data_IF_504491303531
#
_entry.id   IF_504491303531
#
_cell.length_a   1.000
_cell.length_b   1.000
_cell.length_c   1.000
_cell.angle_alpha   90.00
_cell.angle_beta   90.00
_cell.angle_gamma   90.00
#
_symmetry.space_group_name_H-M   'P 1'
#
loop_
_entity.id
_entity.type
_entity.pdbx_description
1 polymer ?
#
# COMPACT_ATOMS: atom_id res chain seq x y z
N UNK A 1 -46.99 -21.58 19.49
CA UNK A 1 -45.77 -21.70 18.95
C UNK A 1 -45.68 -22.95 20.22
N UNK A 2 -45.58 -24.15 19.57
CA UNK A 2 -45.59 -25.56 20.49
C UNK A 2 -43.98 -25.72 20.37
N UNK A 3 -43.81 -27.36 21.22
CA UNK A 3 -42.62 -27.66 21.24
C UNK A 3 -41.56 -28.10 20.22
N UNK A 4 -43.11 -28.69 18.95
CA UNK A 4 -42.19 -29.02 17.38
C UNK A 4 -41.91 -28.06 16.74
N UNK A 5 -42.53 -26.72 16.76
CA UNK A 5 -42.29 -25.91 15.84
C UNK A 5 -40.74 -24.82 16.11
N UNK A 6 -40.41 -25.05 17.97
CA UNK A 6 -39.20 -25.13 18.22
C UNK A 6 -38.34 -25.63 18.20
N UNK A 7 -38.25 -27.09 17.76
CA UNK A 7 -37.06 -28.19 17.58
C UNK A 7 -36.93 -27.64 16.07
N UNK A 8 -38.02 -28.02 15.48
CA UNK A 8 -37.87 -27.80 13.74
C UNK A 8 -36.90 -26.32 13.42
N UNK A 9 -37.33 -25.30 14.47
CA UNK A 9 -36.03 -23.92 13.96
C UNK A 9 -34.49 -24.27 14.33
N UNK A 10 -34.66 -25.23 16.03
CA UNK A 10 -32.95 -25.56 16.19
C UNK A 10 -32.34 -26.74 15.12
N UNK A 11 -33.05 -27.65 14.51
CA UNK A 11 -32.86 -28.33 13.42
C UNK A 11 -32.24 -27.95 12.55
N UNK A 12 -33.02 -26.90 12.24
CA UNK A 12 -32.73 -25.91 10.42
C UNK A 12 -31.74 -25.02 10.65
N UNK A 13 -31.65 -25.09 11.66
CA UNK A 13 -29.52 -23.89 11.97
C UNK A 13 -28.80 -24.79 12.23
N UNK A 14 -28.97 -25.80 12.75
CA UNK A 14 -28.02 -26.79 12.71
C UNK A 14 -27.63 -27.47 11.68
N UNK A 15 -28.34 -27.53 10.69
CA UNK A 15 -28.31 -28.25 9.15
C UNK A 15 -27.57 -27.34 8.12
N UNK A 16 -27.94 -26.04 8.55
CA UNK A 16 -27.35 -25.13 7.92
C UNK A 16 -25.84 -24.53 8.01
N UNK A 17 -25.32 -24.52 9.39
CA UNK A 17 -24.26 -24.71 10.19
C UNK A 17 -22.99 -25.63 9.75
N UNK A 18 -24.33 -27.24 9.39
CA UNK A 18 -23.68 -27.93 8.95
C UNK A 18 -23.04 -28.49 7.30
N UNK A 19 -23.76 -27.74 6.83
CA UNK A 19 -23.74 -27.40 5.31
C UNK A 19 -22.79 -26.29 4.97
N UNK A 20 -22.52 -25.18 5.71
CA UNK A 20 -21.15 -23.90 5.54
C UNK A 20 -19.93 -24.40 5.71
N UNK A 21 -19.87 -25.70 6.60
CA UNK A 21 -18.64 -26.54 7.07
C UNK A 21 -18.33 -27.39 5.68
N UNK A 22 -18.86 -27.84 4.61
CA UNK A 22 -18.54 -28.76 4.03
C UNK A 22 -18.82 -29.00 2.26
N UNK A 23 -18.14 -27.22 2.11
CA UNK A 23 -17.73 -26.86 0.60
C UNK A 23 -16.35 -27.60 0.53
N UNK A 24 -15.91 -28.27 -0.20
CA UNK A 24 -14.23 -28.52 -0.98
C UNK A 24 -13.78 -27.69 -1.44
N UNK A 25 -12.52 -27.31 -0.54
CA UNK A 25 -11.98 -26.06 -1.17
C UNK A 25 -11.06 -26.39 -1.98
N UNK A 26 -11.66 -26.52 -3.25
CA UNK A 26 -10.41 -26.75 -4.22
C UNK A 26 -11.78 -26.18 -5.79
N UNK A 27 -11.47 -24.93 -5.84
CA UNK A 27 -11.62 -24.15 -7.05
C UNK A 27 -10.42 -22.83 -7.22
N UNK A 28 -9.83 -23.55 -8.22
CA UNK A 28 -8.68 -22.43 -8.87
C UNK A 28 -9.49 -21.28 -9.11
N UNK A 29 -8.98 -20.34 -8.69
CA UNK A 29 -9.51 -18.43 -8.86
C UNK A 29 -8.86 -18.20 -9.83
N UNK A 30 -9.56 -17.96 -11.14
CA UNK A 30 -8.84 -17.37 -11.91
C UNK A 30 -7.94 -16.08 -11.58
N UNK A 31 -6.74 -16.20 -11.36
CA UNK A 31 -5.53 -14.90 -11.30
C UNK A 31 -6.29 -13.62 -12.27
N UNK A 32 -7.60 -12.67 -12.01
CA UNK A 32 -7.25 -11.75 -12.93
C UNK A 32 -6.10 -10.35 -12.58
N UNK A 33 -5.24 -10.47 -13.12
CA UNK A 33 -4.10 -9.41 -12.85
C UNK A 33 -4.82 -8.39 -12.81
N UNK A 34 -4.30 -7.24 -11.63
CA UNK A 34 -5.14 -5.97 -11.37
C UNK A 34 -4.77 -5.49 -12.17
N UNK A 35 -4.88 -4.51 -12.95
CA UNK A 35 -4.81 -3.15 -13.78
C UNK A 35 -3.63 -2.00 -13.49
N UNK A 36 -2.88 -2.50 -12.36
CA UNK A 36 -1.96 -1.54 -11.69
C UNK A 36 -0.82 -2.20 -11.90
N UNK A 37 -0.65 -3.24 -12.69
CA UNK A 37 0.48 -4.62 -13.07
C UNK A 37 0.91 -3.71 -14.40
N UNK A 38 -0.01 -3.58 -15.30
CA UNK A 38 0.16 -3.08 -16.26
C UNK A 38 0.64 -1.57 -16.45
N UNK A 39 0.13 -0.88 -16.03
CA UNK A 39 0.88 0.94 -15.52
C UNK A 39 2.50 0.82 -15.07
N UNK A 40 2.56 -0.54 -14.20
CA UNK A 40 4.24 -0.47 -13.58
C UNK A 40 4.80 -0.41 -14.69
N UNK A 41 4.04 -1.61 -15.66
CA UNK A 41 4.77 -2.47 -16.40
C UNK A 41 5.19 -1.06 -17.83
N UNK A 42 4.33 -0.92 -17.98
CA UNK A 42 4.62 0.08 -19.26
C UNK A 42 5.33 1.54 -18.33
N UNK A 43 5.20 1.92 -17.39
CA UNK A 43 6.41 3.24 -17.05
C UNK A 43 7.83 2.67 -16.78
N UNK A 44 8.45 1.27 -16.32
CA UNK A 44 9.50 0.67 -16.40
C UNK A 44 9.80 0.19 -18.07
N UNK A 45 9.11 0.11 -19.24
CA UNK A 45 9.35 0.01 -20.23
C UNK A 45 9.70 1.63 -20.60
N UNK A 46 8.67 2.37 -20.58
CA UNK A 46 8.96 3.49 -21.34
C UNK A 46 10.08 4.13 -20.78
N UNK A 47 10.70 4.05 -19.38
CA UNK A 47 12.02 4.80 -18.78
C UNK A 47 13.53 4.04 -19.34
N UNK A 48 13.09 2.60 -19.59
CA UNK A 48 13.99 1.88 -20.12
C UNK A 48 14.06 2.40 -21.93
N UNK A 49 12.86 2.71 -22.62
CA UNK A 49 13.14 2.67 -23.79
C UNK A 49 13.56 4.12 -23.87
N UNK A 50 13.55 5.17 -23.42
CA UNK A 50 13.88 6.76 -23.25
C UNK A 50 15.66 6.81 -23.23
N UNK A 51 15.83 5.64 -22.22
CA UNK A 51 17.39 5.53 -22.56
C UNK A 51 17.97 4.84 -23.18
N UNK A 52 17.47 3.63 -23.77
CA UNK A 52 17.94 3.42 -25.13
C UNK A 52 17.95 4.43 -25.96
N UNK A 53 16.96 5.19 -26.40
CA UNK A 53 16.62 6.22 -27.25
C UNK A 53 18.18 7.33 -27.01
N UNK A 54 18.22 7.89 -25.44
CA UNK A 54 19.07 7.98 -25.36
C UNK A 54 20.73 7.90 -25.66
N UNK A 55 20.69 6.89 -25.53
CA UNK A 55 21.89 5.88 -26.32
C UNK A 55 22.20 6.23 -27.51
N UNK A 56 20.82 5.76 -28.77
CA UNK A 56 21.36 5.71 -29.64
C UNK A 56 21.59 7.94 -30.68
N UNK A 57 21.22 8.38 -29.84
CA UNK A 57 20.52 9.75 -29.71
C UNK A 57 21.77 10.57 -30.19
N UNK A 58 22.80 10.51 -28.88
CA UNK A 58 23.31 10.98 -27.98
C UNK A 58 24.91 10.59 -27.31
N UNK A 59 24.82 9.42 -28.20
CA UNK A 59 26.04 8.15 -27.44
C UNK A 59 26.57 8.06 -28.68
N UNK A 60 28.22 8.12 -28.84
CA UNK A 60 28.98 7.24 -29.82
C UNK A 60 29.35 5.53 -29.94
N UNK A 61 28.21 4.97 -30.05
CA UNK A 61 27.87 3.54 -29.92
C UNK A 61 28.86 2.78 -29.97
N UNK A 62 29.43 2.94 -31.14
CA UNK A 62 30.83 2.19 -31.74
C UNK A 62 32.00 2.37 -30.72
N UNK A 63 32.35 3.97 -30.06
CA UNK A 63 33.43 4.30 -29.51
C UNK A 63 32.93 3.77 -27.79
N UNK A 64 31.89 3.92 -27.41
CA UNK A 64 31.28 3.26 -26.15
C UNK A 64 31.62 1.74 -26.03
N UNK A 65 31.40 1.23 -27.35
CA UNK A 65 31.32 -0.16 -27.25
C UNK A 65 32.79 -0.94 -27.47
N UNK A 66 33.40 0.00 -28.15
CA UNK A 66 35.36 -0.25 -28.10
C UNK A 66 35.66 -0.07 -26.99
N UNK A 67 35.40 0.91 -25.72
CA UNK A 67 35.51 0.61 -24.47
C UNK A 67 35.18 0.19 -23.35
N UNK A 68 34.13 -0.52 -23.87
CA UNK A 68 33.46 -2.04 -22.69
C UNK A 68 34.10 -3.14 -23.30
N UNK A 69 33.76 -3.21 -24.70
CA UNK A 69 34.84 -4.20 -24.77
C UNK A 69 36.38 -4.40 -24.29
N UNK A 70 37.09 -3.71 -23.84
CA UNK A 70 38.46 -3.51 -23.19
C UNK A 70 38.49 -3.78 -21.63
N UNK A 71 37.23 -4.11 -21.38
CA UNK A 71 36.66 -3.63 -19.71
C UNK A 71 37.86 -5.25 -19.06
N UNK A 72 38.64 -4.48 -17.70
CA UNK A 72 39.26 -6.04 -17.30
C UNK A 72 38.04 -6.73 -16.11
N UNK A 73 37.58 -7.73 -16.79
CA UNK A 73 36.12 -8.11 -16.33
C UNK A 73 36.60 -8.70 -14.46
N UNK A 74 37.86 -9.23 -14.51
CA UNK A 74 38.23 -9.82 -12.64
C UNK A 74 38.29 -8.18 -12.10
N UNK A 75 38.43 -7.11 -12.46
CA UNK A 75 38.55 -5.47 -11.61
C UNK A 75 37.08 -5.00 -11.65
N UNK A 76 35.88 -5.53 -12.46
CA UNK A 76 34.68 -5.13 -12.32
C UNK A 76 34.24 -5.76 -11.73
N UNK A 77 34.75 -7.38 -11.13
CA UNK A 77 33.89 -7.89 -10.22
C UNK A 77 34.15 -7.82 -9.15
N UNK A 78 35.16 -7.05 -8.71
CA UNK A 78 35.08 -6.02 -7.06
C UNK A 78 34.47 -5.10 -7.18
N UNK A 79 33.83 -4.14 -8.47
CA UNK A 79 32.53 -3.41 -8.06
C UNK A 79 31.20 -3.87 -7.69
N UNK A 80 31.00 -4.91 -7.75
CA UNK A 80 29.66 -6.01 -7.78
C UNK A 80 30.05 -6.46 -6.43
N UNK A 81 31.03 -6.63 -6.01
CA UNK A 81 31.19 -7.11 -4.05
C UNK A 81 31.16 -5.89 -3.58
N UNK A 82 31.60 -4.85 -4.10
CA UNK A 82 31.33 -3.76 -3.48
C UNK A 82 30.02 -3.03 -3.36
N UNK A 83 28.98 -3.08 -3.86
CA UNK A 83 27.77 -3.08 -3.85
C UNK A 83 27.08 -4.24 -2.97
N UNK A 84 27.07 -5.55 -3.36
CA UNK A 84 26.65 -6.36 -2.35
C UNK A 84 27.15 -6.02 -0.81
N UNK A 85 29.00 -5.36 -0.70
CA UNK A 85 28.91 -4.89 0.22
C UNK A 85 28.08 -3.55 1.10
N UNK A 86 27.88 -2.78 0.18
CA UNK A 86 27.19 -1.58 0.75
C UNK A 86 25.75 -2.37 1.10
N UNK A 87 24.74 -2.85 0.42
CA UNK A 87 23.80 -3.83 0.67
C UNK A 87 23.79 -4.09 2.22
N UNK A 88 24.77 -5.14 2.62
CA UNK A 88 25.11 -5.28 3.70
C UNK A 88 25.06 -4.56 4.92
N UNK A 89 26.06 -3.05 4.61
CA UNK A 89 25.77 -2.04 5.59
C UNK A 89 24.38 -1.67 5.70
N UNK A 90 23.64 -1.42 4.41
CA UNK A 90 22.24 -0.76 4.69
C UNK A 90 21.81 -1.52 5.17
N UNK A 91 21.69 -3.00 5.49
CA UNK A 91 20.74 -3.76 5.92
C UNK A 91 21.01 -3.57 7.68
N UNK A 92 22.38 -2.99 7.97
CA UNK A 92 22.65 -3.63 9.54
C UNK A 92 22.46 -2.33 9.49
N UNK A 93 22.50 -1.29 9.15
CA UNK A 93 22.18 0.42 9.40
C UNK A 93 20.46 -0.20 10.22
N UNK A 94 19.81 -0.47 9.29
CA UNK A 94 18.39 -0.28 9.46
C UNK A 94 17.99 -1.18 10.36
N UNK A 95 18.98 -2.19 10.62
CA UNK A 95 18.67 -3.39 12.23
C UNK A 95 19.02 -2.31 13.06
N UNK A 96 20.42 -2.02 12.86
CA UNK A 96 20.60 -1.28 14.04
C UNK A 96 19.99 0.10 14.80
N UNK A 97 18.65 0.48 14.09
CA UNK A 97 17.85 1.12 14.59
C UNK A 97 16.72 0.57 14.54
N UNK A 98 15.74 -0.39 14.19
CA UNK A 98 15.33 -1.09 14.72
C UNK A 98 15.37 -1.26 15.83
N UNK A 99 16.47 -2.39 15.99
CA UNK A 99 17.15 -2.53 17.55
C UNK A 99 16.65 -1.15 18.59
N UNK A 100 17.11 -0.22 18.59
CA UNK A 100 17.46 1.22 18.75
C UNK A 100 15.68 1.24 19.49
N UNK A 101 14.66 1.27 18.05
CA UNK A 101 13.36 1.99 18.77
C UNK A 101 12.30 0.62 19.12
N UNK A 102 13.06 -0.31 19.67
CA UNK A 102 12.61 -1.33 20.47
C UNK A 102 11.92 -2.52 19.57
N UNK A 103 12.02 -2.66 17.99
CA UNK A 103 11.66 -3.62 17.37
C UNK A 103 12.68 -4.93 17.28
N UNK A 104 12.10 -5.76 17.64
CA UNK A 104 12.95 -7.14 17.37
C UNK A 104 12.61 -8.34 16.20
N UNK A 105 13.55 -8.09 15.63
CA UNK A 105 13.61 -8.82 14.65
C UNK A 105 15.09 -9.47 13.82
N UNK A 106 15.37 -10.17 13.03
CA UNK A 106 16.72 -10.92 12.77
C UNK A 106 17.33 -9.89 11.47
N UNK A 107 18.86 -9.97 11.14
CA UNK A 107 19.28 -9.52 9.98
C UNK A 107 18.86 -9.80 9.05
N UNK A 108 18.68 -11.68 9.35
CA UNK A 108 18.30 -12.03 7.68
C UNK A 108 16.64 -11.80 7.30
N UNK A 109 16.05 -11.14 8.15
CA UNK A 109 14.43 -10.92 7.69
C UNK A 109 14.92 -9.38 7.27
N UNK A 110 15.46 -8.47 7.89
CA UNK A 110 16.03 -7.13 7.55
C UNK A 110 16.71 -7.30 6.41
N UNK A 111 17.38 -7.89 5.82
CA UNK A 111 18.69 -8.10 4.47
C UNK A 111 17.11 -8.45 3.58
N UNK A 112 16.38 -9.71 3.87
CA UNK A 112 15.40 -10.30 2.68
C UNK A 112 14.31 -8.86 2.30
N UNK A 113 13.80 -8.24 3.15
CA UNK A 113 13.08 -6.90 3.02
C UNK A 113 13.63 -6.05 2.42
N UNK A 114 14.58 -5.67 2.63
CA UNK A 114 15.35 -4.62 1.86
C UNK A 114 15.17 -4.92 -0.02
N UNK A 115 15.80 -6.21 0.14
CA UNK A 115 15.71 -6.65 -1.48
C UNK A 115 14.28 -6.51 -2.21
N UNK A 116 13.03 -6.92 -1.21
CA UNK A 116 11.57 -7.01 -1.74
C UNK A 116 11.82 -5.41 -1.82
N UNK A 117 11.84 -4.32 -0.95
CA UNK A 117 11.55 -3.12 -1.25
C UNK A 117 12.07 -2.55 -2.58
N UNK A 118 13.65 -2.51 -2.72
CA UNK A 118 14.37 -2.20 -3.88
C UNK A 118 13.71 -2.69 -4.96
N UNK A 119 13.16 -3.69 -4.97
CA UNK A 119 12.21 -4.09 -5.99
C UNK A 119 11.11 -3.76 -6.59
N UNK A 120 10.57 -3.72 -5.53
CA UNK A 120 9.05 -2.09 -5.93
C UNK A 120 9.20 -1.12 -5.99
N UNK A 121 10.37 -0.23 -5.31
CA UNK A 121 11.37 0.88 -5.88
C UNK A 121 11.26 1.31 -7.01
N UNK A 122 12.29 0.24 -7.72
CA UNK A 122 12.42 0.09 -9.00
C UNK A 122 11.25 -0.30 -10.07
N UNK A 123 10.03 -0.58 -9.90
CA UNK A 123 9.18 -0.89 -10.50
C UNK A 123 8.16 0.25 -10.45
N UNK A 124 8.16 0.96 -9.17
CA UNK A 124 7.05 2.27 -8.85
C UNK A 124 7.47 3.46 -8.66
N UNK A 125 7.54 4.15 -9.86
CA UNK A 125 8.09 5.50 -9.51
C UNK A 125 7.58 6.34 -8.60
N UNK A 126 8.45 6.69 -7.27
CA UNK A 126 8.46 7.75 -6.72
C UNK A 126 9.21 7.23 -4.88
N UNK A 127 9.66 6.26 -5.12
CA UNK A 127 10.72 6.06 -3.85
C UNK A 127 10.29 5.60 -2.85
N UNK A 128 8.65 4.82 -2.98
CA UNK A 128 7.72 5.50 -1.07
C UNK A 128 7.33 3.86 -1.45
N UNK A 129 7.26 3.14 -2.55
CA UNK A 129 6.39 1.86 -2.30
C UNK A 129 7.14 0.65 -1.78
N UNK A 130 8.27 0.68 -1.97
CA UNK A 130 8.85 -0.57 -1.03
C UNK A 130 9.09 -0.34 0.13
N UNK A 131 8.84 0.96 0.81
CA UNK A 131 9.16 1.19 2.18
C UNK A 131 7.64 1.29 2.69
N UNK A 132 6.61 1.15 2.03
CA UNK A 132 5.19 1.05 2.59
C UNK A 132 4.94 -0.42 2.43
N UNK A 133 5.35 -1.06 1.42
CA UNK A 133 5.14 -2.49 1.94
C UNK A 133 5.97 -3.01 2.64
N UNK A 134 7.32 -2.92 2.73
CA UNK A 134 8.21 -3.28 4.19
C UNK A 134 7.66 -2.73 5.83
N UNK A 135 6.76 -1.94 5.50
CA UNK A 135 6.40 -1.86 6.29
C UNK A 135 5.02 -2.59 6.99
N UNK A 136 4.33 -2.81 6.06
CA UNK A 136 2.93 -3.81 6.13
C UNK A 136 3.56 -5.13 6.43
N UNK A 137 4.90 -5.81 5.62
CA UNK A 137 5.27 -7.04 5.92
C UNK A 137 5.79 -6.56 7.46
N UNK A 138 6.47 -6.35 7.76
CA UNK A 138 7.31 -6.17 8.98
C UNK A 138 6.15 -5.84 10.22
N UNK A 139 5.12 -5.06 10.03
CA UNK A 139 3.77 -4.97 11.35
C UNK A 139 3.13 -6.53 10.93
N UNK A 140 3.24 -6.97 10.57
CA UNK A 140 2.24 -8.42 10.65
C UNK A 140 2.96 -9.33 11.38
N UNK A 141 4.59 -9.33 11.69
CA UNK A 141 5.36 -10.35 12.70
C UNK A 141 4.58 -9.95 13.81
N UNK A 142 4.55 -10.88 14.60
CA UNK A 142 4.32 -10.66 16.25
C UNK A 142 4.84 -9.75 16.67
N UNK A 143 4.13 -9.30 17.95
CA UNK A 143 4.63 -8.33 18.56
C UNK A 143 5.52 -7.10 17.61
N UNK A 144 5.51 -6.58 16.43
CA UNK A 144 5.79 -5.50 16.41
C UNK A 144 4.76 -4.46 15.88
N UNK A 145 5.24 -3.54 16.09
CA UNK A 145 4.73 -2.20 16.49
C UNK A 145 5.27 -1.37 14.84
N UNK A 146 3.65 -1.31 13.80
CA UNK A 146 3.99 -0.94 12.88
C UNK A 146 4.52 0.56 13.20
N UNK A 147 3.83 1.75 14.51
CA UNK A 147 4.67 2.93 14.10
C UNK A 147 5.98 2.96 14.55
N UNK A 148 6.55 1.71 15.31
CA UNK A 148 7.63 1.96 15.60
C UNK A 148 8.58 1.62 13.75
N UNK A 149 8.05 0.78 13.15
CA UNK A 149 8.12 0.83 11.33
C UNK A 149 8.49 1.47 10.94
N UNK A 150 7.67 2.51 10.74
CA UNK A 150 7.48 3.74 10.25
C UNK A 150 8.72 4.62 10.70
N UNK A 151 9.24 4.81 11.93
CA UNK A 151 9.82 5.87 12.74
C UNK A 151 11.30 5.57 12.35
N UNK A 152 11.73 4.31 12.03
CA UNK A 152 12.63 3.34 11.90
C UNK A 152 13.26 4.12 10.40
N UNK A 153 12.67 3.38 9.38
CA UNK A 153 12.19 3.75 8.21
C UNK A 153 12.79 5.52 7.94
N UNK A 154 11.75 6.48 8.40
CA UNK A 154 12.22 7.93 8.63
C UNK A 154 13.63 8.04 9.08
N UNK A 155 14.41 7.44 10.58
CA UNK A 155 15.07 7.70 10.99
C UNK A 155 16.71 7.34 10.06
N UNK A 156 16.15 6.06 8.88
CA UNK A 156 17.01 5.69 8.43
C UNK A 156 17.42 6.81 7.26
N UNK A 157 16.55 7.34 6.35
CA UNK A 157 16.30 8.44 5.63
C UNK A 157 16.96 9.47 5.98
N UNK A 158 16.97 10.17 7.04
CA UNK A 158 17.56 11.10 7.79
C UNK A 158 19.04 10.97 8.20
N UNK A 159 19.33 9.55 8.20
CA UNK A 159 20.68 9.61 8.69
C UNK A 159 21.79 9.12 7.24
N UNK A 160 20.86 8.74 5.99
CA UNK A 160 21.27 8.73 4.71
C UNK A 160 21.32 10.20 4.10
N UNK A 161 20.26 10.69 4.09
CA UNK A 161 20.26 12.25 3.90
C UNK A 161 21.34 13.40 4.33
N UNK A 162 21.84 13.23 5.88
CA UNK A 162 23.07 13.40 6.58
C UNK A 162 24.34 13.50 5.82
N UNK A 163 24.59 11.89 5.14
CA UNK A 163 25.80 11.45 4.56
C UNK A 163 26.09 11.99 3.22
N UNK A 164 24.88 12.31 2.39
CA UNK A 164 24.54 12.55 1.20
C UNK A 164 24.87 14.07 1.29
N UNK A 165 24.28 14.56 2.52
CA UNK A 165 24.50 16.32 2.06
C UNK A 165 25.94 16.54 2.81
N UNK A 166 26.22 15.71 3.80
CA UNK A 166 28.09 16.15 3.96
C UNK A 166 28.63 15.50 3.28
N UNK A 167 28.75 14.23 1.84
CA UNK A 167 29.52 14.43 1.12
C UNK A 167 29.12 15.49 -0.13
N UNK A 168 27.93 16.04 -0.22
CA UNK A 168 27.83 16.87 -0.93
C UNK A 168 28.39 18.19 -1.08
N UNK A 169 28.50 18.71 1.03
CA UNK A 169 29.45 19.39 1.08
C UNK A 169 30.98 19.31 0.95
N UNK A 170 31.43 18.68 1.56
CA UNK A 170 33.00 17.95 0.85
C UNK A 170 32.93 18.47 -0.47
N UNK A 171 32.29 17.73 -1.63
CA UNK A 171 32.38 17.78 -3.03
C UNK A 171 32.51 19.20 -3.38
N UNK A 172 31.68 20.09 -2.84
CA UNK A 172 31.83 21.67 -2.90
C UNK A 172 33.21 22.06 -2.73
N UNK A 173 33.51 21.38 -1.59
CA UNK A 173 35.02 21.97 -1.09
C UNK A 173 35.92 21.36 -2.37
N UNK A 174 36.10 20.42 -2.61
CA UNK A 174 37.04 19.55 -3.12
C UNK A 174 36.88 20.21 -4.48
N UNK A 175 35.51 20.47 -5.15
CA UNK A 175 35.49 21.68 -6.58
C UNK A 175 35.99 22.61 -6.67
N UNK A 176 36.06 23.32 -5.31
CA UNK A 176 36.39 24.93 -5.35
C UNK A 176 38.03 24.93 -5.60
N UNK A 177 38.64 23.72 -4.40
CA UNK A 177 40.15 23.80 -4.42
C UNK A 177 40.96 22.99 -6.02
N UNK A 178 39.93 22.47 -6.41
CA UNK A 178 40.50 21.35 -7.45
C UNK A 178 40.80 22.07 -9.14
N UNK A 179 39.48 23.29 -9.19
CA UNK A 179 39.20 23.22 -10.31
C UNK A 179 38.40 25.60 -10.67
N UNK A 180 39.38 25.83 -11.27
CA UNK A 180 39.26 27.23 -11.47
C UNK A 180 37.60 27.12 -12.15
N UNK A 181 36.60 27.32 -11.33
CA UNK A 181 35.40 26.89 -12.13
C UNK A 181 34.01 28.89 -11.71
N UNK A 182 33.96 28.96 -12.95
CA UNK A 182 33.41 30.36 -12.71
C UNK A 182 32.17 30.88 -11.31
N UNK A 183 32.31 31.54 -11.31
CA UNK A 183 31.36 32.12 -9.69
C UNK A 183 29.99 31.77 -9.83
N UNK A 184 29.77 32.03 -11.16
CA UNK A 184 28.25 31.72 -11.61
C UNK A 184 27.73 30.14 -11.62
N UNK A 185 28.64 29.43 -12.02
CA UNK A 185 28.41 27.82 -12.26
C UNK A 185 28.70 27.22 -11.22
N UNK A 186 29.47 27.80 -9.86
CA UNK A 186 29.34 27.63 -8.39
C UNK A 186 28.25 27.89 -7.63
N UNK A 187 27.39 29.27 -7.67
CA UNK A 187 26.10 29.62 -7.68
C UNK A 187 24.82 28.87 -7.95
N UNK A 188 25.19 28.55 -9.18
CA UNK A 188 24.25 27.36 -9.73
C UNK A 188 24.03 25.99 -9.26
N UNK A 189 24.88 26.03 -9.03
CA UNK A 189 24.85 23.78 -8.60
C UNK A 189 24.79 24.45 -6.76
N UNK A 190 25.21 25.34 -6.20
CA UNK A 190 24.98 25.63 -4.86
C UNK A 190 23.26 25.64 -4.74
N UNK A 191 22.70 26.95 -5.78
CA UNK A 191 20.97 26.64 -5.40
C UNK A 191 20.86 25.56 -5.68
N UNK A 192 20.58 25.01 -6.76
CA UNK A 192 20.37 23.32 -7.22
C UNK A 192 20.26 22.88 -5.79
N UNK A 193 21.04 22.69 -5.12
CA UNK A 193 21.56 21.97 -3.78
C UNK A 193 20.24 22.05 -2.90
N UNK A 194 20.52 23.76 -2.64
CA UNK A 194 19.27 24.08 -1.75
C UNK A 194 17.96 23.70 -1.89
N UNK A 195 17.45 24.16 -3.16
CA UNK A 195 16.30 23.51 -3.40
C UNK A 195 16.03 21.72 -3.21
N UNK A 196 16.81 21.20 -3.98
CA UNK A 196 16.59 19.82 -3.45
C UNK A 196 16.89 19.26 -1.73
N UNK A 197 17.34 19.76 -1.34
CA UNK A 197 17.38 19.77 0.10
C UNK A 197 16.24 20.22 1.00
N UNK A 198 15.31 21.01 0.50
CA UNK A 198 14.45 21.22 1.05
C UNK A 198 13.06 20.40 1.51
N UNK A 199 12.83 19.58 0.78
CA UNK A 199 11.87 18.39 0.91
C UNK A 199 12.43 17.28 2.23
N UNK A 200 13.43 17.11 1.84
CA UNK A 200 14.43 16.46 3.48
C UNK A 200 13.88 17.65 4.92
N UNK A 201 14.65 18.38 4.89
CA UNK A 201 14.40 19.61 5.42
C UNK A 201 13.25 19.62 6.43
N UNK A 202 12.18 19.41 5.40
CA UNK A 202 10.34 19.90 6.28
C UNK A 202 10.39 18.15 6.35
N UNK A 203 10.91 17.04 6.04
CA UNK A 203 10.82 15.93 6.70
C UNK A 203 11.40 16.16 7.78
N UNK A 204 12.52 16.14 8.15
CA UNK A 204 13.06 16.27 9.25
C UNK A 204 12.03 17.83 10.36
N UNK A 205 12.00 18.61 9.90
CA UNK A 205 11.36 19.44 10.87
C UNK A 205 9.63 18.96 11.31
N UNK A 206 8.92 18.23 10.30
CA UNK A 206 7.70 17.98 10.15
C UNK A 206 8.10 16.40 11.68
N UNK A 207 8.95 16.12 11.44
CA UNK A 207 9.06 14.79 12.34
C UNK A 207 9.50 14.94 13.59
N UNK A 208 10.07 16.41 14.12
CA UNK A 208 10.81 16.88 15.38
C UNK A 208 9.33 18.21 15.91
N UNK A 209 8.69 18.10 14.86
CA UNK A 209 7.27 19.47 15.53
C UNK A 209 6.25 18.89 15.35
N UNK A 210 5.82 18.29 16.44
CA UNK A 210 4.40 17.44 16.50
C UNK A 210 2.90 18.11 16.07
N UNK A 211 2.89 19.24 16.70
CA UNK A 211 2.31 20.87 16.21
C UNK A 211 1.69 20.90 15.33
N UNK A 212 2.98 21.08 14.01
CA UNK A 212 2.81 21.47 12.77
C UNK A 212 2.38 20.07 12.36
N UNK A 213 3.18 18.93 12.31
CA UNK A 213 2.34 17.31 11.48
C UNK A 213 1.22 17.39 12.18
N UNK A 214 0.34 17.48 13.40
CA UNK A 214 -0.74 17.60 13.65
C UNK A 214 -1.50 18.34 12.98
N UNK A 215 -1.52 20.15 12.84
CA UNK A 215 -2.13 21.11 11.99
C UNK A 215 -2.10 20.33 10.54
N UNK A 216 -0.87 19.82 9.98
CA UNK A 216 -0.83 19.15 8.44
C UNK A 216 -1.37 18.18 8.08
N UNK A 217 -1.98 17.24 8.87
CA UNK A 217 -2.75 15.99 9.21
C UNK A 217 -4.14 16.51 9.00
N UNK A 218 -4.44 17.08 9.98
CA UNK A 218 -6.11 17.80 10.21
C UNK A 218 -6.18 18.39 9.22
N UNK A 219 -5.61 19.38 8.42
CA UNK A 219 -5.51 19.82 6.86
C UNK A 219 -5.75 19.13 5.58
N UNK A 220 -4.78 17.70 5.39
CA UNK A 220 -5.16 16.76 4.43
C UNK A 220 -6.25 16.16 4.52
N UNK A 221 -6.34 15.54 6.32
CA UNK A 221 -7.78 14.60 6.05
C UNK A 221 -8.82 15.40 5.61
N UNK A 222 -8.51 16.65 6.27
CA UNK A 222 -10.64 17.41 5.81
C UNK A 222 -10.02 17.79 4.12
N UNK A 223 -9.48 17.69 3.84
CA UNK A 223 -9.04 18.79 2.11
C UNK A 223 -9.71 17.27 1.08
N UNK A 224 -9.22 15.95 1.62
CA UNK A 224 -9.07 14.65 0.79
C UNK A 224 -10.79 14.28 1.42
N UNK A 225 -11.22 14.35 2.68
CA UNK A 225 -13.01 14.35 2.53
C UNK A 225 -13.35 15.15 1.82
N UNK A 226 -13.51 16.67 1.57
CA UNK A 226 -14.37 17.63 0.67
C UNK A 226 -13.79 16.97 -0.80
N UNK A 227 -12.50 16.80 -1.18
CA UNK A 227 -12.62 16.39 -2.81
C UNK A 227 -13.37 15.21 -2.43
N UNK A 228 -13.75 14.21 -1.56
CA UNK A 228 -14.17 12.90 -1.70
C UNK A 228 -15.93 12.87 -1.49
N UNK A 229 -16.72 14.42 -1.26
CA UNK A 229 -17.33 14.38 -0.78
C UNK A 229 -17.89 13.36 0.64
N UNK A 230 -17.19 12.91 1.70
CA UNK A 230 -17.21 11.74 2.50
C UNK A 230 -17.17 13.03 3.49
N UNK A 231 -17.65 12.78 4.76
CA UNK A 231 -18.12 13.15 5.77
C UNK A 231 -16.94 13.14 6.92
N UNK A 232 -15.96 13.80 7.20
CA UNK A 232 -15.15 13.58 8.37
C UNK A 232 -15.50 12.52 9.64
N UNK A 233 -14.58 11.09 9.35
CA UNK A 233 -14.66 10.33 10.53
C UNK A 233 -13.71 10.76 11.93
N UNK A 234 -14.63 11.12 12.96
CA UNK A 234 -14.22 11.34 14.33
C UNK A 234 -12.87 10.43 14.65
N UNK A 235 -13.05 9.45 14.37
CA UNK A 235 -12.87 8.43 15.33
C UNK A 235 -11.71 7.85 14.33
N UNK A 236 -11.42 8.06 13.03
CA UNK A 236 -10.25 7.91 12.30
C UNK A 236 -9.33 9.03 12.36
N UNK A 237 -9.72 10.38 12.40
CA UNK A 237 -8.67 11.35 12.97
C UNK A 237 -8.23 11.03 14.46
N UNK A 238 -9.17 10.33 15.40
CA UNK A 238 -8.26 10.39 16.31
C UNK A 238 -7.41 8.85 16.80
N UNK A 239 -7.49 8.33 15.53
CA UNK A 239 -6.71 7.00 15.67
C UNK A 239 -5.18 7.80 14.54
N UNK A 240 -5.80 8.59 14.03
CA UNK A 240 -4.62 9.15 13.12
C UNK A 240 -3.70 9.55 14.05
N UNK A 241 -4.32 10.85 15.40
CA UNK A 241 -3.85 11.61 16.29
C UNK A 241 -2.88 10.75 17.32
N UNK A 242 -3.37 9.94 17.80
CA UNK A 242 -2.53 8.74 18.48
C UNK A 242 -1.28 8.53 17.63
N UNK A 243 -1.59 7.67 16.36
CA UNK A 243 0.14 7.47 15.45
C UNK A 243 0.82 8.00 15.49
N UNK A 244 0.36 9.15 15.62
CA UNK A 244 1.33 10.57 15.42
C UNK A 244 2.19 10.84 16.71
N UNK A 245 1.51 10.96 17.64
CA UNK A 245 1.94 11.19 19.08
C UNK A 245 2.79 9.63 19.25
N UNK A 246 2.27 8.70 19.04
CA UNK A 246 3.45 7.69 18.83
C UNK A 246 4.19 8.05 18.34
N UNK A 247 4.60 8.18 17.01
CA UNK A 247 5.89 8.61 15.91
C UNK A 247 6.78 9.29 16.51
N UNK A 248 6.08 10.39 17.18
CA UNK A 248 7.05 11.39 17.69
C UNK A 248 7.39 11.34 18.88
N UNK A 249 6.75 10.42 19.99
CA UNK A 249 7.57 10.11 20.83
C UNK A 249 8.97 9.00 20.49
N UNK A 250 8.57 8.04 19.75
CA UNK A 250 9.98 7.48 19.01
C UNK A 250 11.01 8.34 18.60
N UNK A 251 10.35 9.34 17.39
CA UNK A 251 11.73 10.01 17.53
C UNK A 251 12.20 10.99 18.18
N UNK A 252 11.91 11.92 19.09
CA UNK A 252 12.13 12.39 20.35
C UNK A 252 13.10 11.47 21.34
N UNK A 253 12.61 10.36 21.48
CA UNK A 253 13.14 8.57 22.33
C UNK A 253 14.90 8.79 21.71
N UNK A 254 15.06 8.95 20.21
CA UNK A 254 15.89 9.42 20.04
C UNK A 254 17.01 10.16 19.62
N UNK A 255 16.61 11.36 19.43
CA UNK A 255 16.45 12.70 19.42
C UNK A 255 18.02 12.93 20.65
N UNK A 256 17.14 12.60 22.39
CA UNK A 256 17.72 12.89 23.31
C UNK A 256 18.14 11.38 24.02
N UNK A 257 18.75 10.52 22.66
CA UNK A 257 19.66 9.90 22.74
C UNK A 257 21.02 9.42 21.91
N UNK A 258 21.44 10.46 21.43
CA UNK A 258 22.20 10.61 19.87
C UNK A 258 23.44 9.70 20.13
N UNK A 259 24.08 9.20 21.34
CA UNK A 259 24.89 7.73 21.51
C UNK A 259 24.29 6.82 20.30
N UNK A 260 22.99 6.33 20.32
CA UNK A 260 22.23 5.02 19.83
C UNK A 260 22.62 5.47 18.34
N UNK A 261 22.63 6.47 17.99
CA UNK A 261 22.95 6.82 16.38
C UNK A 261 24.09 6.86 15.56
N UNK A 262 25.14 6.47 16.97
CA UNK A 262 26.70 6.21 16.17
C UNK A 262 26.97 5.25 15.50
N UNK A 263 26.30 4.53 16.02
CA UNK A 263 26.41 2.77 15.35
C UNK A 263 25.51 2.45 13.46
N UNK A 264 24.26 3.06 13.77
CA UNK A 264 23.97 3.03 12.45
C UNK A 264 24.05 4.00 11.72
N UNK A 265 24.93 5.40 12.09
CA UNK A 265 25.70 6.03 11.31
C UNK A 265 26.65 5.71 10.85
N UNK A 266 27.60 4.99 11.45
CA UNK A 266 28.48 4.59 10.96
C UNK A 266 28.55 3.42 10.04
N UNK A 267 27.23 2.37 9.93
CA UNK A 267 27.02 1.40 8.76
C UNK A 267 26.55 2.52 7.70
N UNK A 268 26.06 3.72 7.68
CA UNK A 268 25.22 4.53 6.72
C UNK A 268 26.86 4.85 5.65
N UNK A 269 27.82 5.63 6.60
CA UNK A 269 29.05 6.54 6.24
C UNK A 269 29.57 5.09 5.51
N UNK A 270 29.81 3.48 5.90
CA UNK A 270 30.18 2.46 4.89
C UNK A 270 29.49 2.28 3.99
N UNK A 271 28.22 1.95 3.93
CA UNK A 271 27.86 1.61 3.05
C UNK A 271 27.89 2.51 1.65
N UNK A 272 27.61 4.36 1.96
CA UNK A 272 28.30 5.10 0.92
C UNK A 272 29.87 5.51 0.58
N UNK A 273 30.86 4.68 1.53
CA UNK A 273 31.93 4.43 0.98
C UNK A 273 32.45 3.67 -0.20
N UNK A 274 31.29 2.45 -0.14
CA UNK A 274 31.33 0.77 -0.65
C UNK A 274 30.50 1.39 -1.80
N UNK A 275 29.64 2.49 -1.98
CA UNK A 275 29.28 2.78 -3.03
C UNK A 275 29.60 4.01 -3.91
N UNK A 276 30.80 4.92 -3.38
CA UNK A 276 32.09 5.24 -3.91
C UNK A 276 32.86 4.32 -4.37
N UNK A 277 33.44 3.38 -3.85
CA UNK A 277 34.53 2.60 -4.43
C UNK A 277 33.91 1.62 -5.42
N UNK A 278 32.50 1.30 -5.42
CA UNK A 278 32.09 0.65 -7.05
C UNK A 278 32.22 1.42 -7.95
N UNK A 279 31.81 2.74 -8.06
CA UNK A 279 32.14 3.58 -8.92
C UNK A 279 33.53 3.44 -9.57
N UNK A 280 34.37 3.81 -8.56
CA UNK A 280 35.83 3.99 -8.65
C UNK A 280 36.35 2.55 -9.25
N UNK A 281 36.47 1.31 -9.17
CA UNK A 281 36.44 0.36 -9.86
C UNK A 281 36.10 -0.09 -11.15
N UNK A 282 35.00 0.81 -11.44
CA UNK A 282 34.49 0.62 -12.67
C UNK A 282 35.48 1.73 -13.52
N UNK A 283 35.91 2.29 -13.32
CA UNK A 283 36.62 3.33 -13.51
C UNK A 283 37.71 2.57 -13.79
N UNK A 284 38.49 2.36 -12.77
CA UNK A 284 39.79 1.12 -13.03
C UNK A 284 39.52 -0.03 -13.71
N UNK A 285 38.06 -0.54 -13.73
CA UNK A 285 37.99 -1.81 -15.13
C UNK A 285 37.94 -0.98 -16.54
N UNK A 286 37.71 0.10 -16.64
CA UNK A 286 37.62 0.35 -18.24
C UNK A 286 39.03 0.89 -18.04
N UNK A 287 40.68 0.85 -17.64
CA UNK A 287 41.61 1.18 -17.79
C UNK A 287 42.06 2.50 -17.16
N UNK A 288 40.84 3.70 -16.80
CA UNK A 288 41.47 4.99 -16.31
C UNK A 288 41.52 5.04 -15.21
N UNK A 289 42.34 5.93 -14.62
CA UNK A 289 42.32 6.56 -13.07
C UNK A 289 41.77 7.95 -12.90
N UNK A 290 40.66 7.77 -12.52
CA UNK A 290 39.68 9.15 -12.17
C UNK A 290 39.72 9.33 -11.27
N UNK A 291 39.86 10.27 -10.48
CA UNK A 291 40.26 11.05 -9.29
C UNK A 291 39.18 11.05 -8.88
N UNK A 292 38.96 10.76 -6.94
CA UNK A 292 37.81 10.50 -6.10
C UNK A 292 37.46 11.61 -6.21
N UNK A 293 37.60 12.74 -5.99
CA UNK A 293 37.11 14.10 -5.89
C UNK A 293 36.04 14.27 -7.57
N UNK A 294 36.43 13.74 -8.30
CA UNK A 294 35.27 13.71 -9.23
C UNK A 294 34.11 12.55 -9.49
N UNK A 295 34.65 11.65 -8.83
CA UNK A 295 33.72 10.51 -8.53
C UNK A 295 32.56 10.51 -7.41
N UNK A 296 32.81 11.16 -6.09
CA UNK A 296 32.38 11.96 -5.01
C UNK A 296 31.20 13.39 -5.78
N UNK A 297 32.11 13.93 -6.43
CA UNK A 297 31.12 14.93 -6.96
C UNK A 297 30.13 14.51 -7.57
N UNK A 298 30.29 13.95 -8.89
CA UNK A 298 28.99 13.31 -9.44
C UNK A 298 27.92 12.62 -8.93
N UNK A 299 28.46 11.46 -7.44
CA UNK A 299 27.67 10.76 -7.16
C UNK A 299 26.97 11.39 -5.97
N UNK A 300 27.35 12.16 -5.29
CA UNK A 300 26.43 12.99 -4.33
C UNK A 300 25.71 13.84 -5.26
N UNK A 301 25.74 14.48 -6.12
CA UNK A 301 24.59 14.97 -6.72
C UNK A 301 23.77 14.05 -7.18
N UNK A 302 24.17 13.04 -8.06
CA UNK A 302 23.72 11.69 -8.72
C UNK A 302 22.35 11.77 -7.20
N UNK A 303 22.75 11.27 -6.30
CA UNK A 303 22.33 10.59 -5.28
C UNK A 303 21.23 11.73 -4.31
N UNK A 304 21.63 12.59 -4.40
CA UNK A 304 20.46 14.23 -3.93
C UNK A 304 19.33 13.85 -4.69
N UNK A 305 19.69 13.95 -6.37
CA UNK A 305 18.29 13.61 -7.29
C UNK A 305 17.92 12.61 -7.00
N UNK A 306 18.45 11.32 -6.94
CA UNK A 306 18.11 10.17 -6.53
C UNK A 306 16.60 10.07 -5.72
N UNK A 307 17.18 10.52 -4.41
CA UNK A 307 16.74 10.67 -3.43
C UNK A 307 14.78 11.22 -3.31
N UNK A 308 15.18 12.43 -4.30
CA UNK A 308 13.69 12.71 -4.51
C UNK A 308 12.90 12.61 -5.12
N UNK A 309 12.89 11.08 -5.42
CA UNK A 309 11.80 9.94 -6.14
C UNK A 309 12.31 10.30 -7.45
N UNK A 310 13.12 11.35 -8.25
CA UNK A 310 13.43 10.94 -9.80
C UNK A 310 14.57 9.71 -10.27
N UNK A 311 13.89 8.94 -9.57
CA UNK A 311 14.42 7.27 -10.16
C UNK A 311 13.92 6.90 -11.32
N UNK A 312 13.90 7.31 -12.50
CA UNK A 312 13.79 6.96 -13.86
C UNK A 312 14.93 6.08 -14.38
N UNK A 313 15.06 5.29 -14.48
CA UNK A 313 16.18 4.11 -15.45
C UNK A 313 16.27 4.85 -16.64
N UNK A 314 17.58 5.10 -16.68
CA UNK A 314 18.10 5.75 -17.27
C UNK A 314 18.93 7.74 -17.04
N UNK A 315 17.77 8.23 -16.34
CA UNK A 315 17.91 9.30 -15.98
C UNK A 315 19.15 9.77 -15.09
N UNK A 316 19.65 8.34 -13.89
CA UNK A 316 20.92 8.58 -13.51
C UNK A 316 21.77 8.31 -14.48
N UNK A 317 21.94 7.54 -15.29
CA UNK A 317 23.29 7.61 -16.14
C UNK A 317 23.42 8.99 -16.93
N UNK A 318 22.45 9.23 -17.25
CA UNK A 318 21.97 10.30 -18.55
C UNK A 318 22.99 12.33 -17.59
N UNK A 319 22.71 11.82 -16.16
CA UNK A 319 22.93 12.63 -15.40
C UNK A 319 24.61 12.85 -14.98
N UNK A 320 25.05 11.20 -14.71
CA UNK A 320 26.69 10.88 -14.00
C UNK A 320 27.26 11.23 -15.42
N UNK A 321 26.61 10.91 -16.66
CA UNK A 321 27.86 10.99 -17.77
C UNK A 321 27.90 12.54 -18.11
N UNK A 322 26.87 13.37 -18.18
CA UNK A 322 27.06 15.07 -17.95
C UNK A 322 27.85 15.55 -17.24
N UNK A 323 28.01 15.04 -16.02
CA UNK A 323 28.52 15.74 -15.00
C UNK A 323 29.93 15.29 -14.89
N UNK A 324 29.92 14.06 -15.61
CA UNK A 324 31.39 13.58 -15.72
C UNK A 324 32.23 14.40 -16.68
N UNK A 325 31.49 14.64 -17.90
CA UNK A 325 31.85 15.73 -18.75
C UNK A 325 32.53 16.56 -18.50
N UNK A 326 31.26 17.39 -17.70
CA UNK A 326 32.02 18.49 -17.40
C UNK A 326 32.91 18.72 -16.55
N UNK A 327 33.35 17.95 -15.62
CA UNK A 327 34.46 17.45 -14.70
C UNK A 327 35.59 17.33 -15.47
N UNK A 328 35.52 16.88 -16.89
CA UNK A 328 36.68 17.09 -18.07
C UNK A 328 37.19 15.32 -17.66
N UNK A 329 36.21 14.72 -17.89
CA UNK A 329 36.65 13.27 -18.61
C UNK A 329 36.13 13.12 -19.57
N UNK A 330 36.16 12.55 -21.00
CA UNK A 330 36.09 12.63 -22.07
C UNK A 330 34.43 11.82 -22.06
N UNK A 331 33.77 12.12 -22.86
CA UNK A 331 32.19 11.59 -23.31
C UNK A 331 32.26 10.71 -22.57
N UNK A 332 32.84 9.95 -24.01
CA UNK A 332 32.62 8.53 -24.54
C UNK A 332 33.09 7.42 -23.35
N UNK A 333 34.19 7.79 -22.24
CA UNK A 333 34.35 7.59 -21.24
C UNK A 333 33.66 7.45 -20.33
N UNK A 334 33.19 8.73 -20.46
CA UNK A 334 31.52 9.01 -19.38
C UNK A 334 30.40 8.29 -19.22
N UNK A 335 30.20 7.93 -20.52
CA UNK A 335 29.14 7.30 -21.32
C UNK A 335 28.85 6.22 -20.87
N UNK A 336 30.45 5.52 -21.03
CA UNK A 336 30.67 3.54 -20.65
C UNK A 336 30.61 3.23 -19.01
N UNK A 337 31.30 4.88 -18.44
CA UNK A 337 31.41 4.72 -17.20
C UNK A 337 29.89 4.72 -16.62
N UNK A 338 29.02 5.05 -16.84
CA UNK A 338 27.77 5.12 -16.50
C UNK A 338 26.70 3.97 -17.12
N UNK A 339 26.90 3.53 -18.18
CA UNK A 339 26.58 2.56 -18.37
C UNK A 339 26.47 1.19 -17.56
N UNK A 340 28.14 1.18 -17.32
CA UNK A 340 28.62 -0.02 -16.58
C UNK A 340 28.54 0.22 -14.99
N UNK A 341 27.94 1.31 -14.54
CA UNK A 341 27.47 1.43 -13.41
C UNK A 341 26.48 1.57 -13.16
N UNK A 342 25.51 1.77 -14.04
CA UNK A 342 24.08 1.79 -14.08
C UNK A 342 23.85 0.00 -14.21
N UNK A 343 24.84 -0.76 -14.73
CA UNK A 343 24.59 -2.15 -14.87
C UNK A 343 24.30 -2.97 -13.62
N UNK A 344 25.70 -1.98 -13.00
CA UNK A 344 26.08 -2.66 -11.91
C UNK A 344 25.45 -2.40 -10.66
N UNK A 345 24.58 -0.94 -10.46
CA UNK A 345 24.23 -0.40 -9.55
C UNK A 345 22.76 -0.62 -9.82
N UNK A 346 21.87 -0.92 -10.89
CA UNK A 346 20.47 -0.78 -11.16
C UNK A 346 20.31 -2.31 -11.69
N UNK A 347 20.77 -2.72 -12.41
CA UNK A 347 20.22 -3.74 -13.16
C UNK A 347 20.63 -5.11 -12.02
N UNK A 348 21.81 -5.66 -12.03
CA UNK A 348 22.22 -6.24 -10.93
C UNK A 348 21.35 -6.34 -9.59
N UNK A 349 21.47 -5.33 -8.78
CA UNK A 349 20.35 -4.79 -7.63
C UNK A 349 19.00 -5.70 -7.88
N UNK A 350 18.40 -4.96 -9.16
CA UNK A 350 17.21 -5.75 -9.80
C UNK A 350 16.77 -7.21 -9.88
N UNK A 351 18.18 -7.46 -10.60
CA UNK A 351 18.12 -9.47 -11.00
C UNK A 351 18.16 -9.71 -9.47
N UNK A 352 18.54 -9.33 -8.60
CA UNK A 352 18.95 -9.89 -7.13
C UNK A 352 17.73 -9.95 -6.41
N UNK A 353 17.10 -8.66 -6.39
CA UNK A 353 15.43 -8.39 -5.57
C UNK A 353 14.49 -9.04 -6.14
N UNK A 354 14.21 -9.25 -7.42
CA UNK A 354 13.00 -10.43 -8.13
C UNK A 354 13.21 -11.39 -7.49
N UNK A 355 14.68 -12.05 -7.36
CA UNK A 355 14.56 -13.19 -6.74
C UNK A 355 14.05 -13.28 -5.40
N UNK A 356 14.80 -12.43 -4.67
CA UNK A 356 14.22 -12.09 -3.16
C UNK A 356 12.33 -12.02 -3.38
N UNK A 357 12.31 -11.01 -4.11
CA UNK A 357 10.37 -10.56 -4.15
C UNK A 357 9.52 -11.81 -4.38
N UNK A 358 9.96 -13.17 -5.45
CA UNK A 358 9.37 -14.44 -5.71
C UNK A 358 9.81 -15.35 -4.47
N UNK A 359 10.39 -14.85 -3.73
CA UNK A 359 10.69 -16.01 -2.31
C UNK A 359 10.14 -15.36 -1.34
N UNK A 360 10.34 -14.48 -1.28
CA UNK A 360 9.19 -13.57 0.35
C UNK A 360 8.28 -12.78 -0.23
N UNK A 361 8.21 -12.12 -1.33
CA UNK A 361 7.31 -11.11 -1.89
C UNK A 361 5.56 -11.64 -1.71
N UNK A 362 5.78 -12.55 -2.93
CA UNK A 362 4.55 -13.13 -3.76
C UNK A 362 3.65 -13.87 -2.68
N UNK A 363 3.90 -14.42 -1.72
CA UNK A 363 3.21 -15.21 -1.07
C UNK A 363 2.48 -14.63 -0.05
N UNK A 364 3.01 -13.50 0.24
CA UNK A 364 2.22 -12.29 1.18
C UNK A 364 1.62 -11.33 0.51
N UNK A 365 1.52 -11.06 -0.80
CA UNK A 365 0.63 -10.49 -1.54
C UNK A 365 -0.80 -11.38 -2.15
N UNK A 366 0.12 -12.44 -2.68
CA UNK A 366 -1.80 -13.91 -2.72
C UNK A 366 -2.18 -13.99 -1.70
N UNK A 367 -1.47 -13.80 -0.10
CA UNK A 367 -2.63 -14.14 0.76
C UNK A 367 -3.22 -12.50 0.91
N UNK A 368 -2.68 -11.79 1.54
CA UNK A 368 -3.36 -10.37 0.98
C UNK A 368 -4.68 -9.91 -0.03
N UNK A 369 -4.43 -10.28 -1.05
CA UNK A 369 -5.43 -10.76 -2.08
C UNK A 369 -6.94 -11.72 -2.06
N UNK A 370 -6.43 -13.29 -1.10
CA UNK A 370 -7.03 -13.82 -0.80
C UNK A 370 -7.79 -13.39 0.25
N UNK A 371 -7.37 -12.83 1.18
CA UNK A 371 -7.97 -12.31 2.29
C UNK A 371 -8.81 -11.27 2.67
N UNK A 372 -8.71 -10.27 1.30
CA UNK A 372 -9.76 -9.48 0.66
C UNK A 372 -10.76 -9.62 -0.28
N UNK A 373 -10.51 -10.67 -0.71
CA UNK A 373 -11.94 -11.34 -1.39
C UNK A 373 -12.62 -12.46 -0.89
N UNK A 374 -11.99 -12.83 0.53
CA UNK A 374 -12.43 -13.93 1.20
C UNK A 374 -13.44 -12.70 2.00
N UNK A 375 -12.97 -11.59 2.75
CA UNK A 375 -13.69 -10.40 3.33
C UNK A 375 -14.97 -10.02 2.52
N UNK A 376 -14.66 -9.53 1.24
CA UNK A 376 -15.68 -9.05 0.08
C UNK A 376 -17.12 -9.95 -0.15
N UNK A 377 -16.56 -11.36 -0.36
CA UNK A 377 -17.28 -12.55 -0.44
C UNK A 377 -17.94 -12.83 0.88
N UNK A 378 -18.00 -12.55 2.22
CA UNK A 378 -18.44 -12.56 3.21
C UNK A 378 -19.29 -11.75 3.36
N UNK A 379 -19.00 -10.13 3.56
CA UNK A 379 -19.92 -9.19 3.09
C UNK A 379 -20.84 -9.49 2.08
N UNK A 380 -21.04 -9.85 0.85
CA UNK A 380 -22.08 -10.01 0.00
C UNK A 380 -23.03 -11.16 0.43
N UNK A 381 -22.09 -11.89 0.73
CA UNK A 381 -23.27 -13.42 1.43
C UNK A 381 -23.87 -12.89 2.92
N UNK A 382 -23.46 -12.15 3.55
CA UNK A 382 -24.16 -10.83 4.67
C UNK A 382 -25.65 -10.47 4.07
N UNK A 383 -25.06 -9.62 3.18
CA UNK A 383 -26.32 -8.65 2.15
C UNK A 383 -27.42 -9.57 1.97
N UNK A 384 -27.02 -10.55 1.28
CA UNK A 384 -27.83 -11.39 0.18
C UNK A 384 -28.60 -11.75 0.84
N UNK A 385 -28.10 -12.85 2.25
CA UNK A 385 -29.17 -13.24 3.72
C UNK A 385 -29.87 -12.14 4.36
N UNK A 386 -29.17 -11.13 4.36
CA UNK A 386 -30.53 -10.04 4.86
C UNK A 386 -31.00 -9.48 4.07
N UNK A 387 -31.14 -10.03 2.64
CA UNK A 387 -32.09 -9.50 1.67
C UNK A 387 -32.85 -10.80 2.14
N UNK A 388 -32.37 -11.58 1.57
CA UNK A 388 -33.40 -13.04 1.68
C UNK A 388 -34.49 -12.71 3.27
N UNK A 389 -33.91 -12.93 4.18
CA UNK A 389 -34.24 -12.81 5.14
C UNK A 389 -35.92 -11.55 5.33
N UNK A 390 -35.39 -10.27 4.85
CA UNK A 390 -36.43 -9.19 4.90
C UNK A 390 -37.39 -10.01 3.50
N UNK A 391 -37.46 -10.28 2.77
CA UNK A 391 -38.33 -10.98 1.40
C UNK A 391 -39.50 -11.59 1.82
N UNK A 392 -38.74 -12.93 2.77
CA UNK A 392 -38.82 -14.06 3.76
C UNK A 392 -40.12 -13.45 4.39
N UNK A 393 -40.00 -12.69 5.34
CA UNK A 393 -40.74 -11.74 5.96
C UNK A 393 -41.92 -11.27 6.02
N UNK A 394 -41.43 -10.60 4.44
CA UNK A 394 -42.38 -9.99 3.78
C UNK A 394 -43.74 -10.68 3.17
N UNK A 395 -43.31 -11.72 2.85
CA UNK A 395 -43.78 -12.94 2.12
C UNK A 395 -44.77 -13.52 3.44
N UNK A 396 -44.46 -14.27 4.56
CA UNK A 396 -45.12 -14.27 5.85
C UNK A 396 -45.84 -13.46 6.07
N UNK A 397 -46.00 -11.85 6.51
CA UNK A 397 -47.08 -10.68 6.46
C UNK A 397 -47.67 -11.03 5.60
N UNK A 398 -47.74 -10.84 4.44
CA UNK A 398 -48.30 -10.90 3.28
C UNK A 398 -49.48 -12.56 3.06
N UNK A 399 -48.90 -13.62 3.68
CA UNK A 399 -49.85 -14.78 3.28
C UNK A 399 -50.39 -14.56 4.87
N UNK A 400 -50.35 -14.29 6.25
CA UNK A 400 -50.95 -13.86 7.37
C UNK A 400 -51.76 -13.16 6.80
N UNK A 401 -51.89 -12.02 6.54
CA UNK A 401 -53.02 -10.75 5.61
C UNK A 401 -53.83 -11.58 5.43
N UNK A 402 -53.56 -12.19 4.09
CA UNK A 402 -54.58 -13.17 3.14
C UNK A 402 -55.31 -14.07 4.06
N UNK A 403 -54.62 -15.05 4.56
CA UNK A 403 -55.81 -15.70 5.64
C UNK A 403 -56.43 -15.15 6.70
N UNK A 404 -56.13 -13.83 7.19
CA UNK A 404 -56.96 -12.54 8.01
C UNK A 404 -58.43 -12.29 7.20
N UNK A 405 -57.93 -12.24 5.82
CA UNK A 405 -59.11 -11.44 5.09
C UNK A 405 -60.05 -12.82 4.99
N UNK A 406 -59.64 -14.31 4.11
CA UNK A 406 -60.36 -15.30 4.17
C UNK A 406 -61.46 -15.67 5.39
N UNK A 407 -60.30 -15.26 6.80
CA UNK A 407 -61.14 -15.90 7.69
C UNK A 407 -62.25 -14.86 8.03
N UNK A 408 -62.30 -13.44 7.90
CA UNK A 408 -63.03 -12.28 7.93
C UNK A 408 -64.11 -12.46 6.78
N UNK A 409 -64.03 -12.77 5.50
CA UNK A 409 -64.74 -13.27 4.82
C UNK A 409 -65.46 -14.43 4.75
N UNK A 410 -65.01 -15.45 5.18
CA UNK A 410 -66.35 -16.53 5.51
C UNK A 410 -66.82 -16.00 6.91
N UNK A 411 -66.28 -15.30 8.27
CA UNK A 411 -67.26 -15.09 9.04
C UNK A 411 -68.15 -14.07 8.96
N UNK A 412 -67.92 -13.27 7.93
CA UNK A 412 -69.16 -12.50 7.49
C UNK A 412 -70.12 -13.15 6.52
N UNK A 413 -69.68 -14.16 5.15
CA UNK A 413 -70.52 -15.12 5.13
C UNK A 413 -71.81 -15.67 6.06
N UNK A 414 -70.99 -16.23 6.87
CA UNK A 414 -71.38 -17.30 7.96
C UNK A 414 -72.70 -16.26 8.57
N UNK A 415 -72.27 -15.29 9.08
CA UNK A 415 -73.03 -14.45 9.67
C UNK A 415 -74.49 -13.58 9.01
N UNK A 416 -74.29 -13.57 7.44
CA UNK A 416 -75.57 -13.51 6.68
C UNK A 416 -76.22 -14.27 6.85
N UNK A 417 -75.78 -15.91 6.30
CA UNK A 417 -76.18 -16.78 6.56
C UNK A 417 -77.28 -17.19 7.41
N UNK A 418 -76.82 -17.01 8.91
CA UNK A 418 -77.61 -17.04 9.90
C UNK A 418 -78.83 -15.79 10.33
N UNK A 419 -78.03 -14.82 9.81
CA UNK A 419 -79.66 -13.67 9.48
C UNK A 419 -80.41 -14.04 8.97
N UNK A 420 -80.48 -14.56 7.67
CA UNK A 420 -80.86 -14.55 6.01
C UNK A 420 -81.91 -15.72 7.08
N UNK A 421 -81.22 -17.18 7.99
CA UNK A 421 -82.25 -18.20 8.50
C UNK A 421 -83.22 -18.09 9.57
N UNK A 422 -82.30 -16.82 10.44
CA UNK A 422 -83.04 -16.38 11.66
C UNK A 422 -84.20 -15.46 11.01
N UNK A 423 -84.33 -14.54 10.15
CA UNK A 423 -85.83 -14.01 9.61
C UNK A 423 -86.73 -14.75 8.87
N UNK A 424 -85.81 -15.52 8.18
CA UNK A 424 -86.92 -16.85 7.52
C UNK A 424 -87.93 -17.65 8.60
N UNK A 425 -86.85 -17.93 9.74
CA UNK A 425 -87.26 -18.77 10.66
C UNK A 425 -88.49 -18.02 11.06
N UNK A 426 -88.38 -16.14 11.82
CA UNK A 426 -88.99 -15.23 12.25
C UNK A 426 -90.42 -15.00 11.48
N UNK A 427 -90.50 -14.92 10.26
CA UNK A 427 -91.17 -14.94 9.04
C UNK A 427 -92.60 -16.24 9.31
N UNK A 428 -91.94 -17.28 8.88
CA UNK A 428 -92.63 -18.84 9.66
C UNK A 428 -93.44 -18.74 10.81
N UNK A 429 -92.85 -18.51 11.83
CA UNK A 429 -93.52 -18.14 13.03
C UNK A 429 -94.39 -16.91 13.12
N UNK A 430 -94.44 -15.98 12.41
CA UNK A 430 -95.00 -15.00 11.65
C UNK A 430 -96.65 -15.75 11.56
N UNK A 431 -96.72 -16.22 10.01
CA UNK A 431 -97.07 -16.89 9.55
C UNK A 431 -98.13 -17.82 10.02
N UNK A 432 -97.28 -18.43 11.18
CA UNK A 432 -98.05 -19.63 11.87
C UNK A 432 -99.01 -18.75 12.61
N UNK A 433 -98.39 -17.63 13.39
CA UNK A 433 -99.21 -17.34 14.94
C UNK A 433 -100.34 -16.49 14.03
N UNK A 434 -100.72 -16.17 12.51
CA UNK A 434 -101.67 -15.67 11.89
C UNK A 434 -102.56 -16.67 11.46
N UNK A 435 -102.35 -17.55 10.70
CA UNK A 435 -102.99 -19.16 10.81
C UNK A 435 -103.80 -19.37 11.78
N UNK A 436 -103.02 -19.55 13.04
CA UNK A 436 -103.77 -19.96 14.37
C UNK A 436 -104.64 -19.06 14.39
N UNK A 437 -104.23 -17.20 14.66
CA UNK A 437 -105.20 -16.69 14.74
C UNK A 437 -106.58 -16.79 14.23
N UNK A 438 -106.36 -16.32 12.46
CA UNK A 438 -107.50 -17.13 11.97
C UNK A 438 -108.30 -18.22 12.18
N UNK A 439 -107.42 -19.31 12.30
CA UNK A 439 -108.43 -20.58 12.40
C UNK A 439 -108.96 -20.36 14.06
N UNK A 440 -108.66 -19.87 14.78
CA UNK A 440 -109.34 -19.19 16.49
C UNK A 440 -110.68 -18.22 15.87
N UNK A 441 -110.71 -17.22 15.19
CA UNK A 441 -111.31 -16.32 14.57
C UNK A 441 -112.66 -17.08 14.10
N UNK A 442 -112.22 -18.10 13.73
CA UNK A 442 -112.94 -18.99 12.40
C UNK A 442 -113.94 -20.17 13.75
N UNK A 443 -113.58 -20.42 14.73
CA UNK A 443 -114.00 -21.19 15.66
C UNK A 443 -115.16 -20.56 16.44
N UNK A 444 -114.26 -19.06 17.10
CA UNK A 444 -115.58 -18.53 17.54
C UNK A 444 -116.85 -17.79 16.60
N UNK A 445 -116.94 -17.82 15.27
CA UNK A 445 -118.13 -17.57 14.39
C UNK A 445 -118.71 -18.74 14.46
N UNK A 446 -118.24 -19.78 14.94
CA UNK A 446 -119.21 -20.86 14.42
C UNK A 446 -119.95 -21.47 15.93
N UNK A 447 -119.34 -20.36 16.61
CA UNK A 447 -120.77 -20.79 18.08
C UNK A 447 -121.32 -19.72 18.27
N UNK A 448 -121.96 -18.61 17.21
CA UNK A 448 -122.75 -17.83 17.98
C UNK A 448 -123.84 -18.37 16.25
#
# INVERSE_FOLDING_TARGET
MTAEEKQDISNMSLKTENEAKKEPYDQKVPFSRPKFEKWVSILAIAGFSAFIIYLFLFTDIVQVANIVDKVKIPIYMIAFLCIITEAVFNALNWKSILDNVGVKTTLRRVWNLSWVGFFLDALIPGGVSGDIFIIYLLSRDKDVDGVKVVASIVIKDILEFIVVLTSLILSIILLVFSFSIGSILLLSIGLIMVLLSLPLILIIYLSTNISVTKRLLKFLVRTIAKISHRKPNNEFENKLEKQITDFHEVIMIMKNKPKTMIKPMFYQVMAYVFDILALFFVFVALGSTVGLNKILITNSIVNNIRSQGVALAGFSQILSSQLYQVLGINLSLAQASSLLSGFANFWFKLIISFVFFQLYGVGTVAEKLLSQTLKARKKKARRDFAKQTQSDKKNFENKRNLSKMEYDAKRDSDKKTFDDESDTNKRKYEDKRDRDKKKFKKTESSMK
#
